data_IF_936378600385
#
_entry.id   IF_936378600385
#
_cell.length_a   1.000
_cell.length_b   1.000
_cell.length_c   1.000
_cell.angle_alpha   90.00
_cell.angle_beta   90.00
_cell.angle_gamma   90.00
#
_symmetry.space_group_name_H-M   'P 1'
#
loop_
_entity.id
_entity.type
_entity.pdbx_description
1 polymer ?
#
# COMPACT_ATOMS: atom_id res chain seq x y z
N UNK A 1 29.32 -6.64 10.71
CA UNK A 1 29.92 -6.10 10.01
C UNK A 1 30.19 -4.55 10.72
N UNK A 2 31.33 -3.53 10.71
CA UNK A 2 31.12 -2.41 11.32
C UNK A 2 30.29 -1.61 9.62
N UNK A 3 29.29 -1.26 9.53
CA UNK A 3 28.21 -0.38 8.95
C UNK A 3 28.81 1.42 9.13
N UNK A 4 30.07 1.59 8.94
CA UNK A 4 30.74 2.55 8.25
C UNK A 4 29.76 3.69 7.43
N UNK A 5 28.67 4.03 8.01
CA UNK A 5 27.69 4.51 6.77
C UNK A 5 27.95 5.87 6.66
N UNK A 6 28.38 6.32 5.46
CA UNK A 6 28.57 7.74 5.27
C UNK A 6 27.75 8.26 5.08
N UNK A 7 27.19 9.53 5.27
CA UNK A 7 25.94 10.41 5.05
C UNK A 7 26.52 12.07 4.41
N UNK A 8 26.13 11.75 2.99
CA UNK A 8 26.55 13.47 2.73
C UNK A 8 24.96 14.10 2.76
N UNK A 9 25.02 15.27 3.45
CA UNK A 9 24.28 16.03 4.38
C UNK A 9 24.57 17.75 3.42
N UNK A 10 22.89 17.49 2.52
CA UNK A 10 23.32 19.00 2.09
C UNK A 10 23.00 19.96 2.67
N UNK A 11 24.03 21.13 2.92
CA UNK A 11 23.76 22.49 3.57
C UNK A 11 22.34 22.77 3.46
N UNK A 12 21.63 22.93 2.91
CA UNK A 12 19.80 23.16 2.44
C UNK A 12 19.33 22.58 3.79
N UNK A 13 19.67 21.01 4.47
CA UNK A 13 19.08 20.94 5.26
C UNK A 13 19.06 21.56 6.81
N UNK A 14 20.22 22.01 6.69
CA UNK A 14 20.34 22.73 8.21
C UNK A 14 19.55 23.88 7.94
N UNK A 15 20.31 24.57 6.89
CA UNK A 15 18.94 25.63 7.04
C UNK A 15 17.35 25.90 6.99
N UNK A 16 16.94 24.94 6.78
CA UNK A 16 15.39 24.68 6.57
C UNK A 16 15.40 24.38 8.24
N UNK A 17 16.47 24.15 8.98
CA UNK A 17 15.97 23.60 10.33
C UNK A 17 16.50 24.24 11.41
N UNK A 18 16.44 25.91 10.81
CA UNK A 18 17.31 26.96 11.44
C UNK A 18 18.04 27.33 12.14
N UNK A 19 19.32 26.60 11.81
CA UNK A 19 20.41 26.17 12.14
C UNK A 19 21.63 26.69 10.74
N UNK A 20 22.73 27.38 11.68
CA UNK A 20 23.45 28.44 10.97
C UNK A 20 24.73 27.19 10.92
N UNK A 21 25.24 27.45 9.41
CA UNK A 21 26.55 26.85 9.22
C UNK A 21 27.73 27.49 8.97
N UNK A 22 28.68 26.91 9.44
CA UNK A 22 29.73 27.89 9.21
C UNK A 22 31.40 27.21 8.58
N UNK A 23 31.70 27.79 8.04
CA UNK A 23 32.90 26.89 7.21
C UNK A 23 34.07 27.66 7.32
N UNK A 24 35.22 27.48 8.36
CA UNK A 24 36.63 28.04 9.31
C UNK A 24 37.47 27.60 8.68
N UNK A 25 38.72 27.60 7.75
CA UNK A 25 39.80 26.79 7.25
C UNK A 25 40.02 25.45 7.50
N UNK A 26 40.31 25.45 8.91
CA UNK A 26 40.55 23.79 9.38
C UNK A 26 39.33 22.99 10.08
N UNK A 27 37.74 23.32 9.77
CA UNK A 27 37.04 23.50 10.94
C UNK A 27 35.53 23.80 9.93
N UNK A 28 34.41 23.01 10.28
CA UNK A 28 33.22 23.49 10.06
C UNK A 28 32.33 23.09 11.24
N UNK A 29 30.94 24.41 11.76
CA UNK A 29 30.41 24.40 12.79
C UNK A 29 28.90 24.62 12.04
N UNK A 30 28.34 23.32 12.93
CA UNK A 30 26.64 23.67 12.93
C UNK A 30 26.14 24.45 13.90
N UNK A 31 25.34 25.56 14.62
CA UNK A 31 24.79 25.99 15.22
C UNK A 31 23.67 26.28 15.41
N UNK A 32 22.74 26.06 17.00
CA UNK A 32 21.76 26.62 16.54
C UNK A 32 20.95 28.29 16.71
N UNK A 33 20.45 28.66 16.86
CA UNK A 33 20.14 30.16 16.92
C UNK A 33 20.37 30.95 18.07
N UNK A 34 21.42 30.30 19.05
CA UNK A 34 21.43 30.83 20.42
C UNK A 34 23.16 30.86 19.99
N UNK A 35 24.09 30.30 19.26
CA UNK A 35 24.92 30.36 18.98
C UNK A 35 26.38 29.72 19.23
N UNK A 36 24.86 28.30 19.85
CA UNK A 36 25.52 26.94 20.62
C UNK A 36 26.23 26.10 19.66
N UNK A 37 27.49 25.64 19.19
CA UNK A 37 28.10 24.94 19.08
C UNK A 37 27.09 23.33 18.71
N UNK A 38 26.17 22.85 17.83
CA UNK A 38 25.84 21.67 17.81
C UNK A 38 26.27 20.11 16.77
N UNK A 39 27.01 20.59 16.02
CA UNK A 39 28.25 19.94 15.13
C UNK A 39 29.46 20.54 15.00
N UNK A 40 30.65 19.68 14.85
CA UNK A 40 31.67 20.15 14.89
C UNK A 40 32.22 18.91 13.94
N UNK A 41 33.20 19.48 12.64
CA UNK A 41 33.63 19.11 11.72
C UNK A 41 34.87 19.18 11.50
N UNK A 42 35.92 18.34 10.78
CA UNK A 42 37.17 18.75 10.02
C UNK A 42 37.44 19.20 9.25
N UNK A 43 38.52 19.38 8.75
CA UNK A 43 39.10 19.79 7.23
C UNK A 43 39.80 18.49 7.00
N UNK A 44 39.85 17.78 6.28
CA UNK A 44 40.66 16.87 5.78
C UNK A 44 40.80 16.75 4.21
N UNK A 45 41.36 16.38 3.66
CA UNK A 45 41.55 16.07 1.92
C UNK A 45 40.52 16.73 1.02
N UNK A 46 40.30 18.68 1.29
CA UNK A 46 39.47 19.52 0.46
C UNK A 46 37.98 19.00 1.12
N UNK A 47 37.84 18.33 2.24
CA UNK A 47 36.26 17.83 2.83
C UNK A 47 36.06 18.12 3.95
N UNK A 48 35.30 18.56 4.13
CA UNK A 48 34.55 18.78 6.09
C UNK A 48 33.91 17.20 6.93
N UNK A 49 34.31 16.66 7.01
CA UNK A 49 33.95 15.42 7.78
C UNK A 49 33.67 15.70 9.34
N UNK A 50 32.15 15.20 9.94
CA UNK A 50 31.51 15.15 10.63
C UNK A 50 31.48 13.91 11.61
N UNK A 51 32.28 13.38 12.29
CA UNK A 51 32.30 12.39 13.24
C UNK A 51 31.48 12.28 14.31
N UNK A 52 30.26 11.61 14.23
CA UNK A 52 29.03 11.03 14.80
C UNK A 52 29.21 9.95 15.98
N UNK A 53 30.34 9.61 16.27
CA UNK A 53 30.92 8.82 17.41
C UNK A 53 31.63 9.55 18.46
N UNK A 54 31.82 10.87 18.33
CA UNK A 54 32.10 11.74 19.35
C UNK A 54 31.07 12.79 19.86
N UNK A 55 30.39 12.75 19.05
CA UNK A 55 28.67 13.57 19.56
C UNK A 55 28.04 12.59 20.50
N UNK A 56 28.23 11.87 21.04
CA UNK A 56 27.37 10.98 22.44
C UNK A 56 27.14 11.76 23.26
N UNK A 57 28.33 12.73 23.85
CA UNK A 57 28.76 13.72 24.86
C UNK A 57 27.38 14.95 24.90
N UNK A 58 26.88 15.14 23.41
CA UNK A 58 26.43 16.63 23.54
C UNK A 58 24.92 16.00 22.59
N UNK A 59 24.07 17.13 22.63
CA UNK A 59 22.13 16.90 22.42
C UNK A 59 22.19 16.77 21.15
N UNK A 60 21.10 15.16 21.09
CA UNK A 60 21.38 14.47 19.43
C UNK A 60 20.80 15.56 19.10
N UNK A 61 21.13 16.04 17.56
CA UNK A 61 20.37 16.73 16.69
C UNK A 61 20.09 15.57 15.77
N UNK A 62 18.78 15.40 15.65
CA UNK A 62 17.83 14.70 14.88
C UNK A 62 17.95 15.38 13.45
N UNK A 63 19.11 15.56 12.38
CA UNK A 63 18.68 15.37 10.84
C UNK A 63 17.66 14.34 10.34
N UNK A 64 16.32 15.08 9.75
CA UNK A 64 15.64 13.46 9.28
C UNK A 64 15.80 12.74 8.80
N UNK A 65 16.65 11.49 9.61
CA UNK A 65 17.20 10.13 9.57
C UNK A 65 15.98 9.02 9.05
N UNK A 66 16.29 8.21 7.80
CA UNK A 66 15.33 7.47 6.98
C UNK A 66 14.89 6.81 8.43
N UNK A 67 13.74 6.21 9.11
CA UNK A 67 13.55 5.29 9.44
C UNK A 67 14.28 3.72 9.35
N UNK A 68 14.94 3.63 10.09
CA UNK A 68 15.33 1.93 10.28
C UNK A 68 14.31 0.69 9.94
N UNK A 69 15.24 0.09 9.31
CA UNK A 69 14.21 -0.74 8.41
C UNK A 69 13.22 -1.81 10.04
N UNK A 70 13.58 -2.22 11.18
CA UNK A 70 12.81 -2.81 11.65
C UNK A 70 12.03 -1.55 12.72
N UNK A 71 11.50 -0.43 12.54
CA UNK A 71 11.13 0.58 12.67
C UNK A 71 10.16 0.80 11.50
N UNK A 72 10.59 0.48 10.83
CA UNK A 72 9.71 0.57 9.08
C UNK A 72 8.44 -0.75 9.13
N UNK A 73 9.08 -1.62 9.48
CA UNK A 73 8.38 -2.81 9.39
C UNK A 73 7.29 -2.52 11.18
N UNK A 74 7.67 -2.33 12.09
CA UNK A 74 7.25 -2.34 13.03
C UNK A 74 5.82 -1.42 12.86
N UNK A 75 5.47 -0.66 12.35
CA UNK A 75 4.54 0.66 11.50
C UNK A 75 4.08 0.09 10.66
N UNK A 76 4.60 -1.27 9.65
CA UNK A 76 3.79 -1.55 8.97
C UNK A 76 2.83 -2.59 9.74
N UNK A 77 3.11 -3.28 10.84
CA UNK A 77 2.67 -4.57 11.60
C UNK A 77 1.49 -3.44 12.14
N UNK A 78 1.92 -2.45 12.82
CA UNK A 78 1.11 -1.68 13.69
C UNK A 78 -0.29 -1.18 13.11
N UNK A 79 -0.31 -0.85 11.87
CA UNK A 79 -1.03 -0.05 11.48
C UNK A 79 -1.88 -1.52 10.37
N UNK A 80 -1.85 -3.02 10.89
CA UNK A 80 -2.67 -3.79 10.19
C UNK A 80 -1.52 -3.69 8.36
N UNK A 81 -0.96 -3.81 8.01
CA UNK A 81 0.37 -4.08 7.05
C UNK A 81 -0.22 -2.97 6.10
N UNK A 82 -0.47 -1.55 6.01
CA UNK A 82 -0.92 -1.21 4.51
C UNK A 82 0.54 -0.29 3.77
N UNK A 83 0.09 -0.12 2.40
CA UNK A 83 1.66 0.60 2.10
C UNK A 83 2.64 1.40 2.48
N UNK A 84 4.13 1.39 2.39
CA UNK A 84 4.89 2.15 3.12
C UNK A 84 4.42 3.96 2.47
N UNK A 85 3.58 3.84 0.97
CA UNK A 85 3.42 5.10 0.49
C UNK A 85 1.89 5.55 2.02
N UNK A 86 1.27 5.03 1.86
CA UNK A 86 0.36 5.29 2.95
C UNK A 86 1.08 5.28 4.42
N UNK A 87 2.14 4.45 4.94
CA UNK A 87 2.61 4.71 5.70
C UNK A 87 3.41 6.51 6.25
N UNK A 88 4.19 6.73 5.44
CA UNK A 88 4.65 7.94 4.77
C UNK A 88 4.04 9.18 4.98
N UNK A 89 2.48 8.93 4.04
CA UNK A 89 1.28 10.39 4.04
C UNK A 89 0.87 10.17 5.47
N UNK A 90 0.79 9.20 6.44
CA UNK A 90 0.03 9.32 7.74
C UNK A 90 1.04 9.65 8.52
N UNK A 91 2.95 9.86 8.38
CA UNK A 91 3.70 10.59 8.93
C UNK A 91 3.60 12.11 8.60
N UNK A 92 3.39 12.74 7.32
CA UNK A 92 3.74 13.35 6.90
C UNK A 92 2.27 14.88 6.79
N UNK A 93 1.33 14.07 6.86
CA UNK A 93 0.29 14.92 7.82
C UNK A 93 0.02 14.30 9.40
N UNK A 94 0.97 13.85 10.22
CA UNK A 94 0.47 13.82 11.54
C UNK A 94 -0.76 13.55 11.58
N UNK A 95 -1.63 12.55 11.19
CA UNK A 95 -2.59 11.81 11.04
C UNK A 95 -2.66 10.84 12.60
N UNK A 96 -1.52 10.13 12.90
CA UNK A 96 -1.23 9.15 13.59
C UNK A 96 -0.40 9.50 15.11
N UNK A 97 -0.73 9.54 16.07
CA UNK A 97 -0.44 9.95 17.10
C UNK A 97 0.80 9.23 17.81
N UNK A 98 2.26 9.62 17.85
CA UNK A 98 3.68 8.93 18.20
C UNK A 98 4.32 8.26 16.99
N UNK A 99 3.58 8.21 16.01
CA UNK A 99 4.28 8.04 14.95
C UNK A 99 5.05 9.24 14.17
N UNK A 100 6.34 8.90 14.00
CA UNK A 100 7.47 10.05 13.86
C UNK A 100 7.56 10.33 12.18
N UNK A 101 7.71 11.47 11.67
CA UNK A 101 7.77 12.00 10.67
C UNK A 101 8.99 11.31 9.63
N UNK A 102 9.66 10.19 10.18
CA UNK A 102 10.47 9.63 9.31
C UNK A 102 9.77 9.43 8.00
N UNK A 103 10.77 9.41 6.86
CA UNK A 103 10.60 8.16 5.68
C UNK A 103 10.83 6.94 5.91
N UNK A 104 9.61 6.45 5.52
CA UNK A 104 9.96 4.33 5.72
C UNK A 104 9.61 4.10 4.35
N UNK A 105 10.48 2.72 4.35
CA UNK A 105 10.74 2.37 3.37
C UNK A 105 10.51 0.60 3.33
N UNK A 106 10.12 0.15 2.27
CA UNK A 106 10.14 -1.35 1.77
C UNK A 106 11.57 -1.42 1.48
N UNK A 107 11.87 -2.59 1.85
CA UNK A 107 13.88 -2.89 1.77
C UNK A 107 12.94 -4.59 0.71
N UNK A 108 12.14 -5.36 1.61
CA UNK A 108 11.39 -6.21 0.51
C UNK A 108 10.38 -6.76 0.93
N UNK A 109 9.55 -8.10 0.11
CA UNK A 109 8.60 -8.17 0.40
C UNK A 109 8.03 -9.03 1.50
N UNK A 110 6.94 -8.27 1.95
CA UNK A 110 6.00 -8.99 3.31
C UNK A 110 5.31 -9.76 2.67
N UNK A 111 6.02 -11.50 2.88
CA UNK A 111 5.10 -12.47 2.77
C UNK A 111 3.50 -12.66 3.22
N UNK A 112 2.94 -11.81 4.14
CA UNK A 112 1.73 -12.29 4.25
C UNK A 112 1.25 -10.57 3.50
N UNK A 113 1.46 -10.06 3.18
CA UNK A 113 0.95 -9.20 2.46
C UNK A 113 1.14 -9.74 0.67
N UNK A 114 1.72 -10.42 0.22
CA UNK A 114 2.20 -11.20 -1.09
C UNK A 114 1.06 -11.86 -0.51
N UNK A 115 0.63 -13.20 0.05
CA UNK A 115 -0.07 -13.83 0.60
C UNK A 115 -1.94 -13.05 0.75
N UNK A 116 -1.82 -12.45 1.12
CA UNK A 116 -3.24 -11.65 1.75
C UNK A 116 -3.56 -10.40 0.72
N UNK A 117 -2.59 -10.18 -0.37
CA UNK A 117 -2.96 -9.04 -1.30
C UNK A 117 -2.84 -9.24 -2.54
N UNK A 118 -2.45 -10.43 -3.10
CA UNK A 118 -1.60 -10.96 -4.11
C UNK A 118 -3.99 -11.27 -4.79
N UNK A 119 -3.51 -10.24 -5.83
CA UNK A 119 -5.13 -10.39 -7.38
C UNK A 119 -5.00 -11.50 -8.17
N UNK A 120 -5.65 -12.50 -7.67
CA UNK A 120 -5.25 -13.16 -8.92
C UNK A 120 -5.60 -12.77 -10.22
N UNK A 121 -4.47 -13.12 -11.41
CA UNK A 121 -4.53 -12.89 -12.85
C UNK A 121 -5.62 -12.91 -13.25
N UNK A 122 -5.76 -11.83 -14.32
CA UNK A 122 -7.16 -11.81 -15.05
C UNK A 122 -7.39 -13.34 -15.79
N UNK A 123 -8.78 -13.36 -16.01
CA UNK A 123 -9.54 -14.75 -17.02
C UNK A 123 -8.60 -13.70 -18.47
N UNK A 124 -8.15 -14.64 -19.01
CA UNK A 124 -7.96 -14.35 -20.92
C UNK A 124 -9.31 -14.34 -20.92
N UNK A 125 -9.76 -13.39 -22.32
CA UNK A 125 -11.27 -13.13 -22.86
C UNK A 125 -10.78 -14.11 -24.19
N UNK A 126 -12.37 -15.33 -23.77
CA UNK A 126 -12.45 -16.56 -24.54
C UNK A 126 -12.85 -15.78 -26.05
N UNK A 127 -11.84 -15.95 -27.21
CA UNK A 127 -12.47 -15.37 -28.75
C UNK A 127 -13.59 -15.76 -29.36
N UNK A 128 -13.88 -17.16 -29.16
CA UNK A 128 -14.46 -17.90 -30.21
C UNK A 128 -15.63 -18.16 -29.30
N UNK A 129 -16.63 -18.22 -29.36
CA UNK A 129 -17.82 -19.15 -28.74
C UNK A 129 -17.56 -21.02 -29.05
N UNK A 130 -17.84 -21.64 -27.62
CA UNK A 130 -17.55 -22.97 -27.96
C UNK A 130 -18.71 -23.53 -28.29
N UNK A 131 -19.67 -22.87 -28.42
CA UNK A 131 -21.11 -23.41 -28.78
C UNK A 131 -20.93 -22.99 -30.76
N UNK A 132 -21.23 -24.39 -31.34
CA UNK A 132 -21.28 -24.49 -32.83
C UNK A 132 -22.61 -24.39 -33.29
N UNK A 133 -23.79 -24.41 -32.78
CA UNK A 133 -25.26 -24.17 -33.13
C UNK A 133 -26.12 -24.11 -31.69
N UNK A 134 -27.53 -23.70 -32.03
CA UNK A 134 -28.25 -23.24 -31.16
C UNK A 134 -28.84 -24.45 -30.22
N UNK A 135 -28.93 -24.13 -28.95
CA UNK A 135 -28.89 -25.05 -28.29
C UNK A 135 -28.06 -26.26 -27.54
N UNK A 136 -27.00 -26.02 -28.04
CA UNK A 136 -25.57 -26.84 -27.91
C UNK A 136 -25.03 -26.32 -26.28
N UNK A 137 -24.98 -25.77 -25.63
CA UNK A 137 -24.18 -25.45 -24.51
C UNK A 137 -25.61 -24.26 -23.90
N UNK A 138 -26.24 -24.90 -22.89
CA UNK A 138 -26.87 -23.73 -22.17
C UNK A 138 -26.01 -23.33 -20.81
N UNK A 139 -25.99 -21.98 -20.19
CA UNK A 139 -25.80 -21.52 -18.83
C UNK A 139 -27.65 -21.49 -18.36
N UNK A 140 -27.44 -22.03 -16.90
CA UNK A 140 -28.63 -21.97 -16.26
C UNK A 140 -27.95 -21.13 -15.34
N UNK A 141 -29.12 -20.28 -14.32
CA UNK A 141 -28.46 -19.87 -12.74
C UNK A 141 -29.70 -19.80 -12.39
N UNK A 142 -30.01 -19.82 -10.91
CA UNK A 142 -31.45 -19.14 -10.04
C UNK A 142 -30.91 -18.45 -9.09
N UNK A 143 -31.44 -17.08 -9.58
CA UNK A 143 -31.03 -16.28 -8.45
C UNK A 143 -32.33 -15.96 -7.62
N UNK A 144 -31.94 -15.72 -6.32
CA UNK A 144 -32.91 -15.60 -5.15
C UNK A 144 -33.09 -15.95 -3.66
N UNK A 145 -33.58 -15.76 -2.61
CA UNK A 145 -34.44 -15.07 -3.00
C UNK A 145 -34.93 -13.71 -3.23
N UNK A 146 -35.15 -12.95 -3.70
CA UNK A 146 -35.53 -11.35 -4.21
C UNK A 146 -36.14 -10.62 -2.68
N UNK A 147 -35.19 -9.64 -2.15
CA UNK A 147 -35.56 -8.74 -1.68
C UNK A 147 -37.32 -8.15 -1.37
N UNK A 148 -37.59 -7.96 -3.09
CA UNK A 148 -38.80 -7.58 -3.05
C UNK A 148 -39.35 -8.44 -4.07
N UNK A 149 -40.79 -9.00 -4.03
CA UNK A 149 -41.09 -9.69 -4.64
C UNK A 149 -41.69 -9.24 -6.14
N UNK A 150 -41.71 -10.42 -6.96
CA UNK A 150 -42.19 -9.23 -7.88
C UNK A 150 -44.19 -8.82 -7.91
N UNK A 151 -44.83 -8.75 -8.91
CA UNK A 151 -46.36 -8.40 -9.18
C UNK A 151 -46.88 -9.87 -8.66
N UNK A 152 -47.02 -10.70 -9.11
CA UNK A 152 -47.26 -12.00 -8.29
C UNK A 152 -47.08 -12.80 -7.69
N UNK A 153 -45.91 -12.14 -6.52
CA UNK A 153 -45.78 -12.78 -5.48
C UNK A 153 -44.45 -13.72 -5.92
N UNK A 154 -43.91 -13.26 -7.02
CA UNK A 154 -42.38 -14.98 -7.35
C UNK A 154 -41.28 -14.19 -6.60
N UNK A 155 -40.47 -14.53 -5.81
CA UNK A 155 -39.21 -14.32 -5.39
C UNK A 155 -37.91 -14.63 -5.77
N UNK A 156 -37.62 -15.71 -6.69
CA UNK A 156 -36.77 -16.64 -7.62
C UNK A 156 -36.89 -16.05 -9.08
N UNK A 157 -36.01 -16.24 -9.83
CA UNK A 157 -35.65 -16.03 -11.11
C UNK A 157 -34.50 -16.63 -11.81
N UNK A 158 -35.34 -17.80 -12.39
CA UNK A 158 -34.26 -19.27 -13.13
C UNK A 158 -34.06 -18.19 -14.74
N UNK A 159 -32.74 -18.27 -14.50
CA UNK A 159 -32.33 -17.39 -15.94
C UNK A 159 -31.94 -18.64 -17.08
N UNK A 160 -32.28 -19.13 -18.20
CA UNK A 160 -31.20 -19.90 -19.17
C UNK A 160 -31.01 -19.00 -20.03
N UNK A 161 -29.49 -18.82 -20.43
CA UNK A 161 -28.81 -19.14 -21.49
C UNK A 161 -28.30 -19.43 -22.64
N UNK A 162 -28.63 -19.71 -23.70
CA UNK A 162 -28.39 -19.86 -25.08
C UNK A 162 -27.04 -19.22 -25.41
N UNK A 163 -25.77 -20.40 -25.25
CA UNK A 163 -24.49 -19.37 -25.78
C UNK A 163 -23.85 -19.19 -26.69
N UNK A 164 -25.05 -20.07 -28.21
CA UNK A 164 -24.93 -19.40 -29.29
C UNK A 164 -25.82 -18.15 -29.84
N UNK A 165 -26.66 -18.30 -29.90
CA UNK A 165 -27.78 -17.71 -30.09
C UNK A 165 -27.36 -16.13 -28.88
N UNK A 166 -27.36 -16.17 -27.65
CA UNK A 166 -27.45 -15.19 -26.70
C UNK A 166 -28.99 -15.28 -26.49
N UNK A 167 -29.71 -15.94 -26.69
CA UNK A 167 -31.20 -16.04 -26.79
C UNK A 167 -31.02 -16.31 -25.02
N UNK A 168 -31.94 -15.19 -24.44
CA UNK A 168 -32.18 -15.62 -22.80
C UNK A 168 -33.77 -15.90 -22.40
N UNK A 169 -34.01 -16.64 -21.76
CA UNK A 169 -35.40 -17.13 -21.29
C UNK A 169 -35.43 -17.25 -19.62
N UNK A 170 -36.20 -16.12 -18.94
CA UNK A 170 -36.64 -15.71 -17.85
C UNK A 170 -37.75 -16.37 -16.84
N UNK A 171 -37.23 -17.10 -16.47
CA UNK A 171 -38.95 -17.82 -15.43
C UNK A 171 -38.54 -17.08 -13.51
N UNK A 172 -40.18 -16.50 -13.71
CA UNK A 172 -40.24 -16.45 -12.17
C UNK A 172 -40.99 -17.35 -11.39
N UNK A 173 -40.41 -17.39 -10.00
CA UNK A 173 -40.34 -18.92 -9.56
C UNK A 173 -41.46 -18.31 -8.07
N UNK A 174 -41.88 -19.02 -7.29
CA UNK A 174 -42.73 -18.72 -6.06
C UNK A 174 -41.38 -19.25 -4.66
N UNK A 175 -41.15 -20.27 -4.94
CA UNK A 175 -39.85 -21.08 -4.31
C UNK A 175 -38.79 -21.59 -5.89
N UNK A 176 -37.91 -22.18 -4.95
CA UNK A 176 -36.52 -23.06 -5.49
C UNK A 176 -37.04 -24.19 -6.25
N UNK A 177 -38.14 -24.63 -5.78
CA UNK A 177 -37.99 -26.30 -6.23
C UNK A 177 -39.36 -25.96 -7.48
N UNK A 178 -39.76 -25.29 -7.77
CA UNK A 178 -39.85 -25.54 -9.12
C UNK A 178 -39.39 -25.00 -10.45
N UNK A 179 -38.09 -25.08 -10.19
CA UNK A 179 -37.24 -24.82 -10.99
C UNK A 179 -37.08 -26.02 -12.25
N UNK A 180 -36.78 -27.32 -11.29
CA UNK A 180 -36.73 -28.50 -12.06
C UNK A 180 -37.92 -28.72 -12.78
N UNK A 181 -39.31 -28.48 -12.49
CA UNK A 181 -40.55 -28.11 -13.29
C UNK A 181 -40.84 -27.85 -14.53
N UNK A 182 -39.79 -26.36 -14.15
CA UNK A 182 -39.55 -25.98 -15.43
C UNK A 182 -38.35 -26.21 -16.45
N UNK A 183 -37.16 -26.56 -15.44
CA UNK A 183 -36.47 -27.14 -16.83
C UNK A 183 -36.40 -28.47 -17.84
N UNK A 184 -37.64 -29.35 -16.74
CA UNK A 184 -38.03 -30.42 -17.57
C UNK A 184 -39.40 -29.66 -19.20
N UNK A 185 -39.68 -28.74 -19.11
CA UNK A 185 -40.98 -28.40 -19.46
C UNK A 185 -39.94 -27.44 -20.53
N UNK A 186 -37.91 -27.43 -20.83
CA UNK A 186 -37.92 -26.56 -21.18
C UNK A 186 -36.99 -27.52 -23.17
#
# INVERSE_FOLDING_TARGET
GNDHVAAILGFGQFCDSNLEVAFRRNACFVRNLEGVDLLKGDHSTNLYTINLHEMASASPICLMARASSTKSWLWHQRLSYPNFDTINDLARNDLVAGHSKFKYHKEYLCPSCEQGKIKRASHPPKPVPNSRQRLHFLHMDLCGPMRIASINGKRYILMIVDDYSRYTWVHFLRSKDEAPAVIITF
#
